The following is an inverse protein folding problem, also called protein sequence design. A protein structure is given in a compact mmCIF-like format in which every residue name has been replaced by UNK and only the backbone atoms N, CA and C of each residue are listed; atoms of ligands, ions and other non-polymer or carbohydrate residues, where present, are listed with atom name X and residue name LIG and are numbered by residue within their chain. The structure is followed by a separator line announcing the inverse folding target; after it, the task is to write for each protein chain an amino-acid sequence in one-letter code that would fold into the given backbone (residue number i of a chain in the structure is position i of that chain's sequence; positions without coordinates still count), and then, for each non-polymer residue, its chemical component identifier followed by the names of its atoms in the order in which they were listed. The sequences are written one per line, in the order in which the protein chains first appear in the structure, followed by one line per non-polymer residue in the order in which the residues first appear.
data_IF_905080911261
#
_entry.id   IF_905080911261
#
_cell.length_a   1.000
_cell.length_b   1.000
_cell.length_c   1.000
_cell.angle_alpha   90.00
_cell.angle_beta   90.00
_cell.angle_gamma   90.00
#
_symmetry.space_group_name_H-M   'P 1'
#
loop_
_entity.id
_entity.type
_entity.pdbx_description
1 polymer ?
#
# COMPACT_ATOMS: atom_id res chain seq x y z
N UNK A 1 2.71 -2.58 5.41
CA UNK A 1 3.41 -1.90 4.08
C UNK A 1 4.06 -3.05 3.75
N UNK A 2 4.83 -3.15 2.62
CA UNK A 2 5.58 -4.03 2.06
C UNK A 2 5.94 -3.98 1.10
N UNK A 3 7.38 -3.75 0.50
CA UNK A 3 8.33 -3.01 -0.80
C UNK A 3 8.19 -4.00 -1.44
N UNK A 4 7.78 -4.16 -2.76
CA UNK A 4 7.65 -4.60 -3.92
C UNK A 4 8.75 -4.79 -5.08
N UNK A 5 9.93 -5.77 -5.39
CA UNK A 5 10.76 -5.08 -6.35
C UNK A 5 10.64 -6.42 -7.72
N UNK A 6 10.90 -5.73 -8.54
CA UNK A 6 11.20 -6.42 -10.20
C UNK A 6 10.18 -7.92 -9.82
N UNK A 7 10.30 -8.71 -9.57
CA UNK A 7 9.34 -9.68 -9.86
C UNK A 7 8.37 -9.39 -8.88
N UNK A 8 8.49 -9.35 -7.71
CA UNK A 8 7.36 -9.22 -6.95
C UNK A 8 6.34 -8.12 -7.03
N UNK A 9 6.12 -7.31 -7.73
CA UNK A 9 5.70 -6.42 -8.62
C UNK A 9 4.54 -7.34 -9.23
N UNK A 10 3.32 -7.53 -8.98
CA UNK A 10 2.22 -7.90 -9.86
C UNK A 10 2.08 -7.66 -11.33
N UNK A 11 1.97 -8.68 -12.32
CA UNK A 11 2.51 -8.46 -13.67
C UNK A 11 1.38 -7.64 -14.41
N UNK A 12 0.36 -6.97 -13.61
CA UNK A 12 -0.78 -5.74 -14.16
C UNK A 12 -0.05 -4.86 -13.95
N UNK A 13 0.82 -4.22 -13.05
CA UNK A 13 1.59 -2.85 -12.86
C UNK A 13 2.79 -3.19 -13.61
N UNK A 14 3.57 -4.40 -13.52
CA UNK A 14 4.77 -4.07 -14.14
C UNK A 14 5.01 -3.13 -15.77
N UNK A 15 6.19 -2.49 -15.68
CA UNK A 15 6.01 -1.41 -16.88
C UNK A 15 7.29 -0.90 -17.34
N UNK A 16 7.96 -0.66 -18.15
CA UNK A 16 9.48 -0.02 -17.97
C UNK A 16 9.55 1.18 -17.62
N UNK A 17 10.59 1.41 -16.35
CA UNK A 17 11.01 2.13 -15.33
C UNK A 17 10.26 2.12 -13.96
N UNK A 18 9.54 1.33 -13.79
CA UNK A 18 8.55 0.93 -13.02
C UNK A 18 9.40 -0.22 -11.70
N UNK A 19 10.25 0.34 -11.44
CA UNK A 19 11.60 -0.69 -10.52
C UNK A 19 11.22 -1.55 -9.06
N UNK A 20 10.35 -0.47 -8.54
CA UNK A 20 9.58 -0.19 -6.84
C UNK A 20 8.50 0.24 -6.79
N UNK A 21 7.52 -0.57 -6.22
CA UNK A 21 5.88 -0.11 -5.88
C UNK A 21 5.53 -0.72 -3.76
N UNK A 22 5.37 -0.11 -3.05
CA UNK A 22 4.77 -0.33 -2.17
C UNK A 22 3.49 -0.70 -2.17
N UNK A 23 3.09 -1.93 -1.30
CA UNK A 23 1.79 -2.42 -1.36
C UNK A 23 0.97 -2.19 0.51
N UNK A 24 0.18 -1.52 0.52
CA UNK A 24 -0.38 -1.37 1.58
C UNK A 24 -1.83 -1.89 1.84
N UNK A 25 -1.87 -2.63 2.87
CA UNK A 25 -2.96 -3.64 2.93
C UNK A 25 -3.61 -3.15 4.01
N UNK A 26 -5.19 -3.21 3.94
CA UNK A 26 -6.10 -2.44 4.75
C UNK A 26 -6.82 -3.63 5.48
N UNK A 27 -7.40 -3.88 6.68
CA UNK A 27 -7.82 -4.77 7.26
C UNK A 27 -9.40 -5.48 6.93
N UNK A 28 -9.87 -4.70 5.69
CA UNK A 28 -10.60 -5.67 4.73
C UNK A 28 -10.28 -6.45 3.76
N UNK A 29 -8.76 -6.17 3.85
CA UNK A 29 -8.37 -7.36 2.75
C UNK A 29 -7.76 -6.44 1.64
N UNK A 30 -8.01 -5.36 1.51
CA UNK A 30 -7.83 -4.83 0.08
C UNK A 30 -6.67 -4.46 0.51
N UNK A 31 -5.79 -4.65 -0.95
CA UNK A 31 -4.29 -3.96 -1.07
C UNK A 31 -4.40 -3.19 -2.29
N UNK A 32 -3.50 -1.92 -1.29
CA UNK A 32 -2.94 -0.26 -2.35
C UNK A 32 -1.62 -0.85 -2.69
N UNK A 33 -1.50 -0.31 -3.96
CA UNK A 33 0.27 -0.41 -4.47
C UNK A 33 0.51 0.99 -5.06
N UNK A 34 1.01 1.38 -4.41
CA UNK A 34 1.70 2.94 -4.84
C UNK A 34 3.40 3.29 -5.12
N UNK A 35 3.35 4.24 -5.83
CA UNK A 35 4.65 4.07 -6.21
C UNK A 35 5.50 4.90 -5.36
N UNK A 36 5.16 5.96 -4.65
CA UNK A 36 5.53 6.76 -3.66
C UNK A 36 5.45 6.21 -2.14
N UNK A 37 6.71 6.52 -1.82
CA UNK A 37 6.85 5.88 -0.41
C UNK A 37 6.26 6.66 1.03
N UNK A 38 5.97 8.11 0.49
CA UNK A 38 5.51 8.93 1.75
C UNK A 38 4.28 8.97 1.22
N UNK A 39 3.64 8.37 0.20
CA UNK A 39 1.78 8.19 -0.30
C UNK A 39 1.87 6.88 0.28
N UNK A 40 2.72 6.27 0.69
CA UNK A 40 2.14 4.97 0.89
C UNK A 40 2.45 5.02 2.26
N UNK A 41 2.90 5.85 3.21
CA UNK A 41 3.30 5.63 4.23
C UNK A 41 1.48 6.56 5.25
N UNK A 42 1.41 7.71 4.52
CA UNK A 42 0.26 8.64 4.57
C UNK A 42 -1.10 7.98 4.35
N UNK A 43 -1.17 6.75 3.47
CA UNK A 43 -2.64 5.91 3.48
C UNK A 43 -2.32 4.60 4.72
N UNK A 44 -1.02 4.10 5.34
CA UNK A 44 -1.23 3.74 5.97
C UNK A 44 -0.77 4.04 7.41
N UNK A 45 -1.15 5.38 7.27
CA UNK A 45 -1.32 6.20 8.72
C UNK A 45 -2.97 6.57 9.03
N UNK A 46 -3.32 6.87 7.60
CA UNK A 46 -5.05 6.79 7.41
C UNK A 46 -5.99 5.57 7.78
N UNK A 47 -5.32 4.66 7.65
CA UNK A 47 -5.96 3.59 7.34
C UNK A 47 -6.03 3.01 8.88
N UNK A 48 -5.09 3.36 9.61
CA UNK A 48 -5.13 3.18 11.58
C UNK A 48 -5.69 4.40 12.24
N UNK A 49 -5.61 5.34 11.80
CA UNK A 49 -6.82 6.32 12.35
C UNK A 49 -7.91 5.65 11.80
N UNK A 50 -8.70 5.63 11.14
CA UNK A 50 -10.00 5.17 10.45
C UNK A 50 -10.46 3.65 10.75
N UNK A 51 -9.28 2.75 11.54
CA UNK A 51 -9.84 1.41 12.27
C UNK A 51 -9.72 1.70 13.83
N UNK A 52 -9.33 2.83 14.27
CA UNK A 52 -9.15 2.98 15.71
C UNK A 52 -10.60 4.14 15.99
N UNK A 53 -10.80 4.84 15.16
CA UNK A 53 -12.57 5.18 14.81
C UNK A 53 -13.18 4.73 14.71
N UNK A 54 -13.36 3.29 14.37
CA UNK A 54 -14.42 2.32 13.94
C UNK A 54 -14.62 1.63 15.56
N UNK A 55 -13.48 1.42 16.25
CA UNK A 55 -13.41 0.77 17.19
C UNK A 55 -14.31 1.44 18.90
N UNK A 56 -14.31 2.98 18.34
CA UNK A 56 -14.33 3.73 19.66
C UNK A 56 -16.15 4.11 19.39
N UNK A 57 -16.61 3.38 18.17
CA UNK A 57 -18.54 3.95 17.84
C UNK A 57 -18.87 2.66 17.88
#
# INVERSE_FOLDING_TARGET
METLVGDEIPRSLRRPGLDMIFAVTDTDGSTYYLESDIEALQLLIELDEKERKALED
#
